data_IF_144577441437
#
_entry.id   IF_144577441437
#
_cell.length_a   1.000
_cell.length_b   1.000
_cell.length_c   1.000
_cell.angle_alpha   90.00
_cell.angle_beta   90.00
_cell.angle_gamma   90.00
#
_symmetry.space_group_name_H-M   'P 1'
#
loop_
_entity.id
_entity.type
_entity.pdbx_description
1 polymer ?
#
# COMPACT_ATOMS: atom_id res chain seq x y z
N UNK A 1 45.83 -10.84 -9.05
CA UNK A 1 45.12 -10.58 -8.10
C UNK A 1 44.04 -9.68 -7.92
N UNK A 2 43.10 -8.83 -8.96
CA UNK A 2 42.44 -8.16 -8.94
C UNK A 2 41.39 -8.02 -8.11
N UNK A 3 41.04 -6.46 -7.27
CA UNK A 3 40.72 -6.52 -5.90
C UNK A 3 39.40 -5.69 -7.02
N UNK A 4 38.04 -6.29 -6.83
CA UNK A 4 36.47 -5.97 -6.52
C UNK A 4 36.16 -4.89 -6.06
N UNK A 5 35.99 -3.46 -6.52
CA UNK A 5 35.51 -2.70 -5.69
C UNK A 5 34.17 -2.63 -5.68
N UNK A 6 33.56 -3.14 -4.25
CA UNK A 6 32.59 -3.10 -3.98
C UNK A 6 31.51 -1.71 -4.63
N UNK A 7 30.32 -1.84 -5.55
CA UNK A 7 29.11 -0.91 -6.20
C UNK A 7 28.95 -0.17 -5.17
N UNK A 8 28.82 1.19 -5.39
CA UNK A 8 28.03 1.76 -3.67
C UNK A 8 27.09 2.05 -3.72
N UNK A 9 26.78 1.86 -2.83
CA UNK A 9 25.43 1.28 -2.19
C UNK A 9 24.89 2.66 -2.13
N UNK A 10 24.89 4.08 -2.31
CA UNK A 10 24.70 5.03 -1.82
C UNK A 10 23.68 5.70 -2.56
N UNK A 11 23.76 4.90 -3.89
CA UNK A 11 22.61 5.43 -4.67
C UNK A 11 21.37 4.93 -4.82
N UNK A 12 20.70 4.33 -4.03
CA UNK A 12 19.34 3.31 -4.13
C UNK A 12 18.37 3.93 -2.85
N UNK A 13 18.11 5.04 -2.66
CA UNK A 13 17.40 5.84 -1.80
C UNK A 13 16.19 6.05 -3.06
N UNK A 14 14.83 5.34 -2.55
CA UNK A 14 13.96 5.36 -3.03
C UNK A 14 12.87 6.80 -3.03
N UNK A 15 12.27 6.81 -4.43
CA UNK A 15 11.58 7.84 -4.89
C UNK A 15 10.44 8.37 -3.87
N UNK A 16 9.78 8.11 -2.68
CA UNK A 16 9.47 8.41 -1.20
C UNK A 16 10.06 8.57 -0.57
N UNK A 17 11.45 8.99 -0.42
CA UNK A 17 12.11 9.13 1.04
C UNK A 17 11.97 10.72 0.75
N UNK A 18 11.15 11.65 1.90
CA UNK A 18 11.44 13.07 1.62
C UNK A 18 12.76 13.71 1.75
N UNK A 19 13.63 12.76 2.26
CA UNK A 19 15.36 13.03 1.85
C UNK A 19 16.02 13.29 1.25
N UNK A 20 15.32 12.04 -0.10
CA UNK A 20 15.83 12.05 -1.06
C UNK A 20 14.88 13.22 -2.33
N UNK A 21 14.04 13.50 -1.71
CA UNK A 21 13.40 15.21 -2.45
C UNK A 21 14.05 16.01 -1.67
N UNK A 22 14.81 16.50 -0.74
CA UNK A 22 15.79 17.19 0.05
C UNK A 22 17.18 17.54 -1.48
N UNK A 23 17.47 16.39 -0.89
CA UNK A 23 19.12 16.14 -2.10
C UNK A 23 19.27 16.65 -3.40
N UNK A 24 17.65 16.24 -3.96
CA UNK A 24 17.48 16.28 -5.63
C UNK A 24 17.37 17.91 -5.41
N UNK A 25 16.53 18.67 -4.51
CA UNK A 25 16.39 19.94 -4.48
C UNK A 25 17.37 21.33 -4.20
N UNK A 26 18.22 20.08 -3.50
CA UNK A 26 20.01 20.92 -3.37
C UNK A 26 20.63 20.65 -4.59
N UNK A 27 20.55 19.65 -5.38
CA UNK A 27 21.58 19.26 -6.26
C UNK A 27 21.21 20.49 -7.53
N UNK A 28 19.75 20.43 -7.90
CA UNK A 28 18.67 21.59 -8.50
C UNK A 28 19.56 22.41 -8.88
N UNK A 29 19.87 22.88 -7.62
CA UNK A 29 20.35 24.43 -7.13
C UNK A 29 22.04 24.52 -7.60
N UNK A 30 22.70 23.79 -6.98
CA UNK A 30 24.01 23.54 -7.95
C UNK A 30 24.70 22.91 -9.00
N UNK A 31 23.90 22.53 -9.71
CA UNK A 31 23.93 21.89 -10.85
C UNK A 31 22.30 21.87 -11.78
N UNK A 32 21.77 22.77 -12.40
CA UNK A 32 20.48 22.45 -12.85
C UNK A 32 20.19 21.63 -14.09
N UNK A 33 21.43 21.45 -14.69
CA UNK A 33 21.07 20.32 -15.90
C UNK A 33 21.55 18.95 -15.59
N UNK A 34 22.34 18.68 -14.55
CA UNK A 34 22.23 17.01 -14.20
C UNK A 34 21.48 17.27 -13.21
N UNK A 35 20.64 17.84 -12.18
CA UNK A 35 19.41 17.40 -11.48
C UNK A 35 18.31 16.93 -12.22
N UNK A 36 18.11 18.10 -13.62
CA UNK A 36 16.73 17.23 -14.51
C UNK A 36 17.32 16.35 -15.07
N UNK A 37 18.03 15.84 -15.48
CA UNK A 37 18.64 14.53 -15.80
C UNK A 37 18.11 13.40 -15.47
N UNK A 38 18.58 13.62 -13.75
CA UNK A 38 18.43 12.62 -12.91
C UNK A 38 17.07 12.28 -12.54
N UNK A 39 16.15 13.79 -12.15
CA UNK A 39 15.11 13.65 -12.22
C UNK A 39 14.38 12.71 -13.17
N UNK A 40 14.52 13.19 -14.85
CA UNK A 40 13.60 12.75 -15.69
C UNK A 40 14.26 11.32 -15.90
N UNK A 41 15.09 10.16 -15.57
CA UNK A 41 15.43 9.32 -15.04
C UNK A 41 14.59 8.52 -14.38
N UNK A 42 14.41 9.09 -12.68
CA UNK A 42 13.60 8.81 -11.86
C UNK A 42 11.89 8.72 -12.40
N UNK A 43 11.98 9.78 -13.58
CA UNK A 43 10.13 9.46 -13.68
C UNK A 43 10.33 8.74 -15.31
N UNK A 44 11.20 8.72 -15.78
CA UNK A 44 11.16 6.94 -16.79
C UNK A 44 10.77 5.94 -15.97
N UNK A 45 11.84 5.33 -15.19
CA UNK A 45 11.22 4.58 -14.21
C UNK A 45 10.18 4.76 -13.86
N UNK A 46 9.09 5.43 -13.20
CA UNK A 46 7.87 5.27 -12.79
C UNK A 46 7.08 5.15 -13.72
N UNK A 47 7.24 5.53 -14.92
CA UNK A 47 6.53 5.33 -16.22
C UNK A 47 6.49 4.36 -16.44
N UNK A 48 7.44 3.47 -16.59
CA UNK A 48 8.07 2.09 -17.38
C UNK A 48 7.12 1.02 -15.88
N UNK A 49 7.31 1.16 -15.08
CA UNK A 49 6.68 0.57 -13.78
C UNK A 49 4.85 0.71 -13.95
N UNK A 50 4.52 2.08 -14.70
CA UNK A 50 3.15 1.75 -14.99
C UNK A 50 2.56 0.99 -15.65
N UNK A 51 3.37 0.82 -17.19
CA UNK A 51 3.48 0.17 -17.96
C UNK A 51 3.27 -1.20 -18.09
N UNK A 52 4.12 -1.75 -17.52
CA UNK A 52 4.66 -2.91 -16.70
C UNK A 52 2.95 -3.75 -15.89
N UNK A 53 3.17 -2.49 -14.93
CA UNK A 53 1.68 -3.35 -14.12
C UNK A 53 0.40 -3.25 -14.84
N UNK A 54 -0.06 -2.00 -15.79
CA UNK A 54 -0.88 -2.04 -17.21
C UNK A 54 -0.67 -2.98 -17.97
N UNK A 55 0.57 -3.86 -18.62
CA UNK A 55 0.46 -4.90 -19.69
C UNK A 55 -0.07 -5.59 -18.26
N UNK A 56 0.24 -6.43 -17.38
CA UNK A 56 -0.28 -7.05 -16.49
C UNK A 56 -1.47 -7.09 -15.70
N UNK A 57 -2.08 -6.10 -15.80
CA UNK A 57 -3.61 -6.22 -15.47
C UNK A 57 -4.47 -6.15 -16.78
N UNK A 58 -3.81 -6.22 -17.79
CA UNK A 58 -4.67 -6.55 -19.56
C UNK A 58 -4.65 -8.20 -19.15
N UNK A 59 -3.60 -8.54 -18.72
CA UNK A 59 -3.23 -10.28 -18.71
C UNK A 59 -4.13 -10.80 -18.19
N UNK A 60 -5.47 -11.63 -19.57
CA UNK A 60 -6.37 -12.45 -18.42
C UNK A 60 -6.23 -13.60 -16.88
N UNK A 61 -6.37 -13.36 -16.20
CA UNK A 61 -6.32 -13.92 -14.49
C UNK A 61 -6.95 -14.78 -14.66
N UNK A 62 -6.89 -16.28 -15.62
CA UNK A 62 -7.89 -17.21 -15.64
C UNK A 62 -6.78 -18.60 -15.10
N UNK A 63 -5.85 -18.34 -14.10
CA UNK A 63 -4.96 -19.67 -13.74
C UNK A 63 -5.45 -20.04 -12.60
N UNK A 64 -5.68 -21.50 -12.04
CA UNK A 64 -5.87 -21.94 -10.73
C UNK A 64 -5.02 -21.58 -9.58
N UNK A 65 -3.72 -21.20 -10.13
CA UNK A 65 -2.18 -20.40 -9.50
C UNK A 65 -2.49 -18.99 -9.44
N UNK A 66 -3.12 -18.73 -9.45
CA UNK A 66 -3.38 -16.80 -9.52
C UNK A 66 -3.74 -16.51 -7.67
N UNK A 67 -2.96 -16.82 -6.75
CA UNK A 67 -3.33 -16.40 -5.54
C UNK A 67 -3.29 -14.94 -5.23
N UNK A 68 -3.50 -14.60 -4.41
CA UNK A 68 -3.08 -13.30 -3.81
C UNK A 68 -1.32 -13.26 -3.24
N UNK A 69 -0.66 -14.46 -2.55
CA UNK A 69 0.55 -14.40 -2.16
C UNK A 69 1.46 -14.41 -4.01
N UNK A 70 0.86 -14.74 -4.99
CA UNK A 70 1.96 -15.24 -6.56
C UNK A 70 1.40 -13.10 -7.16
N UNK A 71 0.53 -12.75 -6.73
CA UNK A 71 0.52 -11.37 -7.54
C UNK A 71 1.73 -10.47 -6.22
N UNK A 72 1.63 -10.56 -5.24
CA UNK A 72 2.87 -10.20 -4.36
C UNK A 72 4.09 -10.17 -4.64
N UNK A 73 4.55 -11.76 -4.71
CA UNK A 73 5.85 -11.58 -5.28
C UNK A 73 5.94 -11.12 -6.95
N UNK A 74 5.02 -11.19 -8.13
CA UNK A 74 4.99 -11.21 -9.16
C UNK A 74 5.18 -9.35 -9.34
N UNK A 75 3.87 -8.87 -7.85
CA UNK A 75 4.67 -7.47 -8.13
C UNK A 75 5.84 -6.37 -7.87
N UNK A 76 6.52 -7.34 -6.85
CA UNK A 76 7.88 -7.42 -6.65
C UNK A 76 8.83 -7.51 -7.48
N UNK A 77 8.44 -8.34 -8.64
CA UNK A 77 9.92 -8.49 -9.45
C UNK A 77 9.34 -7.53 -10.51
N UNK A 78 8.15 -7.24 -10.73
CA UNK A 78 7.81 -6.42 -11.57
C UNK A 78 8.71 -5.16 -11.16
N UNK A 79 8.21 -4.53 -9.90
CA UNK A 79 9.72 -3.60 -9.10
C UNK A 79 10.55 -3.36 -10.06
N UNK A 80 11.06 -4.73 -9.24
CA UNK A 80 12.59 -4.95 -9.97
C UNK A 80 13.07 -4.93 -10.95
N UNK A 81 12.36 -5.31 -11.93
CA UNK A 81 12.42 -5.48 -13.37
C UNK A 81 12.58 -4.05 -13.67
N UNK A 82 11.44 -3.44 -13.58
CA UNK A 82 11.29 -1.91 -13.95
C UNK A 82 12.58 -0.81 -13.83
N UNK A 83 13.00 -1.13 -12.57
CA UNK A 83 14.29 -0.33 -11.91
C UNK A 83 15.47 -0.98 -13.08
N UNK A 84 16.10 -1.87 -13.21
CA UNK A 84 16.73 -2.98 -13.69
C UNK A 84 16.77 -2.07 -15.80
N UNK A 85 15.51 -2.04 -15.73
CA UNK A 85 15.15 -2.16 -17.04
C UNK A 85 15.71 0.01 -17.45
N UNK A 86 14.98 0.71 -15.99
CA UNK A 86 15.20 1.79 -16.60
C UNK A 86 16.64 2.26 -16.24
N UNK A 87 17.40 1.30 -15.64
CA UNK A 87 19.19 1.83 -15.73
C UNK A 87 20.01 1.05 -16.83
N UNK A 88 19.34 -0.08 -17.59
CA UNK A 88 20.03 -0.64 -18.44
C UNK A 88 19.89 -0.29 -20.08
N UNK A 89 18.60 0.09 -20.17
CA UNK A 89 18.28 -0.13 -21.50
C UNK A 89 16.55 1.23 -21.36
N UNK A 90 17.93 2.46 -21.21
CA UNK A 90 16.02 4.00 -21.20
C UNK A 90 15.76 3.70 -22.56
N UNK A 91 14.11 3.88 -22.89
CA UNK A 91 13.69 3.78 -23.98
C UNK A 91 13.88 5.02 -24.64
N UNK A 92 14.54 6.26 -23.79
CA UNK A 92 14.56 7.75 -24.20
C UNK A 92 13.74 8.74 -24.08
N UNK A 93 12.72 7.92 -23.46
CA UNK A 93 11.80 9.49 -22.87
C UNK A 93 12.52 10.25 -21.81
N UNK A 94 13.96 10.02 -21.26
CA UNK A 94 14.05 11.14 -20.27
C UNK A 94 15.55 11.72 -21.13
N UNK A 95 15.58 12.04 -22.57
CA UNK A 95 16.03 12.59 -23.02
C UNK A 95 15.48 13.56 -23.83
N UNK A 96 14.03 12.68 -24.39
CA UNK A 96 13.29 13.73 -24.66
C UNK A 96 12.93 14.99 -24.03
N UNK A 97 12.75 14.78 -22.58
CA UNK A 97 12.07 15.32 -21.71
C UNK A 97 12.76 16.69 -21.29
N UNK A 98 14.26 16.12 -21.48
CA UNK A 98 15.45 17.04 -21.28
C UNK A 98 15.42 17.83 -22.32
N UNK A 99 15.16 17.85 -23.79
CA UNK A 99 15.08 18.23 -24.54
C UNK A 99 13.80 19.68 -25.15
N UNK A 100 12.81 18.82 -24.71
CA UNK A 100 11.61 19.85 -24.56
C UNK A 100 11.60 21.20 -23.04
N UNK A 101 12.11 20.15 -21.91
CA UNK A 101 12.47 21.53 -20.94
C UNK A 101 13.57 22.47 -21.17
N UNK A 102 14.84 21.94 -22.32
CA UNK A 102 15.94 22.84 -22.29
C UNK A 102 15.13 24.13 -23.81
N UNK A 103 14.40 23.30 -24.39
CA UNK A 103 13.74 24.53 -25.31
C UNK A 103 12.84 25.43 -24.65
N UNK A 104 12.06 24.78 -23.46
CA UNK A 104 11.14 25.57 -22.38
C UNK A 104 11.80 27.06 -21.68
N UNK A 105 13.00 26.31 -21.34
CA UNK A 105 14.11 27.81 -20.58
C UNK A 105 14.72 28.90 -21.77
N UNK A 106 14.85 28.18 -23.07
CA UNK A 106 15.75 29.12 -24.03
C UNK A 106 15.02 30.07 -24.82
N UNK A 107 14.06 30.10 -24.44
CA UNK A 107 13.22 31.19 -25.28
C UNK A 107 13.14 31.20 -26.87
N UNK A 108 14.02 30.31 -27.71
CA UNK A 108 14.13 30.14 -28.79
C UNK A 108 13.01 29.70 -29.74
N UNK A 109 12.40 31.15 -30.74
CA UNK A 109 11.47 30.59 -31.46
C UNK A 109 12.13 29.51 -32.96
N UNK A 110 10.54 28.63 -33.34
CA UNK A 110 11.24 27.33 -33.91
C UNK A 110 12.19 27.39 -35.57
N UNK A 111 13.37 27.74 -35.74
CA UNK A 111 13.83 27.08 -36.70
C UNK A 111 14.03 25.68 -37.44
N UNK A 112 13.01 25.20 -38.64
CA UNK A 112 13.08 24.15 -39.14
C UNK A 112 14.29 23.77 -39.99
N UNK A 113 14.93 22.86 -39.70
CA UNK A 113 15.65 22.02 -40.69
C UNK A 113 16.24 21.06 -40.39
N UNK A 114 16.85 19.78 -40.67
CA UNK A 114 15.94 18.44 -41.04
C UNK A 114 17.25 17.59 -40.29
N UNK A 115 16.70 16.61 -39.68
CA UNK A 115 17.28 15.49 -38.35
C UNK A 115 18.63 14.92 -39.23
N UNK A 116 19.50 14.86 -38.72
CA UNK A 116 20.95 14.02 -39.18
C UNK A 116 20.82 12.69 -38.28
N UNK A 117 20.05 11.67 -38.88
CA UNK A 117 20.32 10.31 -38.80
C UNK A 117 21.35 9.43 -39.00
N UNK A 118 22.13 9.25 -37.75
CA UNK A 118 23.09 8.00 -37.74
C UNK A 118 22.24 6.50 -37.70
N UNK A 119 22.73 5.97 -39.32
CA UNK A 119 21.76 4.83 -39.61
C UNK A 119 22.54 3.58 -39.13
N UNK A 120 21.29 2.47 -39.03
CA UNK A 120 21.34 1.23 -38.91
C UNK A 120 21.87 0.46 -40.53
N UNK A 121 22.93 -0.07 -40.54
CA UNK A 121 23.22 -0.72 -42.10
C UNK A 121 22.19 -1.93 -42.28
N UNK A 122 21.62 -1.95 -43.30
CA UNK A 122 20.47 -2.51 -43.86
C UNK A 122 21.85 -3.46 -45.14
N UNK A 123 22.09 -4.67 -44.20
CA UNK A 123 22.50 -5.80 -45.44
C UNK A 123 22.33 -7.20 -45.17
N UNK A 124 20.94 -7.47 -44.39
CA UNK A 124 20.92 -8.79 -43.84
C UNK A 124 19.47 -9.29 -44.51
N UNK A 125 18.49 -8.69 -45.41
CA UNK A 125 17.37 -8.74 -45.98
C UNK A 125 17.61 -9.09 -47.70
N UNK A 126 18.44 -10.55 -47.81
CA UNK A 126 18.59 -11.34 -49.09
C UNK A 126 19.27 -12.59 -48.77
N UNK A 127 19.03 -13.53 -48.01
CA UNK A 127 18.84 -15.03 -48.40
C UNK A 127 17.85 -15.69 -47.57
N UNK A 128 16.92 -16.59 -47.27
CA UNK A 128 17.00 -17.04 -48.66
C UNK A 128 15.05 -17.73 -48.44
N UNK A 129 14.29 -17.25 -49.80
CA UNK A 129 13.61 -18.06 -49.73
C UNK A 129 13.40 -19.73 -50.79
N UNK A 130 13.01 -20.59 -49.88
CA UNK A 130 12.03 -21.57 -50.34
C UNK A 130 11.44 -22.75 -49.22
N UNK A 131 10.31 -23.48 -49.94
CA UNK A 131 9.37 -23.77 -49.06
C UNK A 131 9.26 -25.32 -48.89
N UNK A 132 8.27 -25.81 -48.17
CA UNK A 132 7.52 -27.05 -48.11
C UNK A 132 6.19 -26.59 -47.18
N UNK A 133 5.25 -26.93 -48.10
CA UNK A 133 3.82 -27.28 -47.24
C UNK A 133 3.26 -27.97 -46.15
N UNK A 134 2.29 -28.15 -45.46
CA UNK A 134 0.80 -28.19 -45.80
C UNK A 134 0.43 -28.55 -44.29
N UNK A 135 -1.17 -27.23 -44.15
CA UNK A 135 -2.25 -28.05 -43.73
C UNK A 135 -2.45 -27.43 -41.67
N UNK A 136 -2.90 -26.71 -41.18
CA UNK A 136 -4.79 -26.62 -41.49
C UNK A 136 -4.83 -24.81 -40.85
N UNK A 137 -6.38 -25.39 -41.61
CA UNK A 137 -7.22 -23.58 -40.84
C UNK A 137 -6.85 -23.44 -39.49
N UNK A 138 -7.59 -22.60 -38.79
CA UNK A 138 -8.72 -22.42 -37.74
C UNK A 138 -9.06 -21.22 -39.16
N UNK A 139 -10.86 -21.33 -38.15
CA UNK A 139 -11.90 -20.03 -38.45
C UNK A 139 -11.71 -18.48 -38.31
N UNK A 140 -12.51 -17.49 -38.25
CA UNK A 140 -12.35 -16.38 -38.22
C UNK A 140 -12.70 -16.27 -36.95
N UNK A 141 -11.59 -15.55 -35.65
CA UNK A 141 -12.09 -14.91 -34.24
C UNK A 141 -13.05 -13.48 -34.49
N UNK A 142 -14.27 -13.58 -33.53
CA UNK A 142 -15.05 -12.16 -33.54
C UNK A 142 -14.39 -11.49 -32.79
N UNK A 143 -15.06 -9.92 -33.33
CA UNK A 143 -13.93 -8.89 -32.70
C UNK A 143 -14.51 -8.87 -31.36
N UNK A 144 -13.35 -8.60 -29.90
CA UNK A 144 -13.42 -8.60 -28.26
C UNK A 144 -14.42 -7.75 -27.76
N UNK A 145 -15.10 -7.82 -26.88
CA UNK A 145 -15.85 -7.19 -26.55
C UNK A 145 -14.87 -5.90 -25.76
N UNK A 146 -15.68 -4.81 -26.17
CA UNK A 146 -15.36 -3.42 -25.41
C UNK A 146 -15.46 -3.62 -23.75
N UNK A 147 -14.54 -3.54 -23.28
CA UNK A 147 -14.12 -3.88 -21.67
C UNK A 147 -14.56 -2.25 -20.96
N UNK A 148 -15.94 -2.16 -20.79
CA UNK A 148 -16.24 -0.54 -20.11
C UNK A 148 -15.29 -0.96 -18.25
N UNK A 149 -14.12 -0.42 -18.07
CA UNK A 149 -13.85 -0.56 -17.06
C UNK A 149 -14.36 0.47 -16.21
N UNK A 150 -15.45 0.80 -14.82
CA UNK A 150 -16.01 2.06 -14.70
C UNK A 150 -15.12 2.72 -13.53
N UNK A 151 -14.69 3.90 -13.55
CA UNK A 151 -13.96 4.46 -12.42
C UNK A 151 -14.41 4.18 -10.95
N UNK A 152 -15.70 3.43 -10.78
CA UNK A 152 -16.22 3.68 -9.53
C UNK A 152 -15.55 2.48 -8.39
N UNK A 153 -14.92 1.41 -8.73
CA UNK A 153 -14.59 0.65 -7.53
C UNK A 153 -13.13 0.95 -6.77
N UNK A 154 -12.53 1.57 -7.55
CA UNK A 154 -10.86 2.45 -6.74
C UNK A 154 -11.47 3.37 -5.61
N UNK A 155 -12.24 4.38 -6.04
CA UNK A 155 -13.06 5.36 -5.53
C UNK A 155 -13.75 4.52 -4.48
N UNK A 156 -14.67 3.96 -4.46
CA UNK A 156 -15.38 2.92 -3.23
C UNK A 156 -14.59 2.64 -1.85
N UNK A 157 -13.10 1.98 -2.44
CA UNK A 157 -12.26 0.99 -1.70
C UNK A 157 -11.60 2.17 -0.90
N UNK A 158 -11.35 3.59 -1.29
CA UNK A 158 -10.79 4.31 -0.60
C UNK A 158 -11.37 5.32 0.40
N UNK A 159 -12.85 5.20 -0.55
CA UNK A 159 -13.86 6.25 0.76
C UNK A 159 -14.24 5.35 1.93
N UNK A 160 -14.01 3.92 1.56
CA UNK A 160 -14.74 3.09 3.05
C UNK A 160 -14.03 3.37 4.61
N UNK A 161 -12.45 3.37 4.13
CA UNK A 161 -11.47 3.98 5.27
C UNK A 161 -11.49 5.09 5.85
N UNK A 162 -12.28 6.42 4.83
CA UNK A 162 -12.10 7.23 5.30
C UNK A 162 -13.54 7.62 6.00
N UNK A 163 -14.49 7.24 5.62
CA UNK A 163 -16.16 6.54 6.33
C UNK A 163 -16.06 6.57 7.55
N UNK A 164 -15.18 5.20 7.90
CA UNK A 164 -14.96 5.01 8.98
C UNK A 164 -14.08 5.75 10.04
N UNK A 165 -13.19 6.40 9.75
CA UNK A 165 -12.30 7.62 9.99
C UNK A 165 -13.00 8.66 10.93
N UNK A 166 -14.02 9.46 9.90
CA UNK A 166 -14.80 10.02 10.03
C UNK A 166 -16.21 9.68 10.98
N UNK A 167 -16.45 8.64 11.44
CA UNK A 167 -16.90 8.04 12.49
C UNK A 167 -16.43 7.99 13.79
N UNK A 168 -15.28 7.33 13.89
CA UNK A 168 -14.77 7.02 15.12
C UNK A 168 -13.88 8.21 15.40
N UNK A 169 -13.00 8.96 14.77
CA UNK A 169 -12.06 10.40 15.09
C UNK A 169 -12.63 11.29 16.00
N UNK A 170 -13.45 11.50 16.45
CA UNK A 170 -14.13 12.37 17.43
C UNK A 170 -13.87 11.60 18.92
N UNK A 171 -14.04 10.25 18.91
CA UNK A 171 -14.34 9.46 19.99
C UNK A 171 -12.69 9.11 20.26
N UNK A 172 -11.87 9.08 19.57
CA UNK A 172 -10.57 8.48 19.34
C UNK A 172 -9.84 9.59 19.88
N UNK A 173 -10.14 11.08 19.23
CA UNK A 173 -9.37 12.23 20.33
C UNK A 173 -9.96 12.89 21.59
N UNK A 174 -11.21 12.17 21.88
CA UNK A 174 -11.47 12.16 23.81
C UNK A 174 -10.49 11.11 24.40
N UNK A 175 -10.33 9.38 23.61
CA UNK A 175 -9.71 8.36 24.17
C UNK A 175 -8.42 9.01 24.56
N UNK A 176 -7.71 9.65 23.15
CA UNK A 176 -6.30 10.11 23.20
C UNK A 176 -5.93 11.10 24.29
N UNK A 177 -6.66 11.80 24.76
CA UNK A 177 -6.44 12.99 25.83
C UNK A 177 -6.68 11.87 27.21
N UNK A 178 -6.97 11.03 27.12
CA UNK A 178 -7.29 10.41 28.21
C UNK A 178 -6.07 9.38 28.48
N UNK A 179 -5.40 9.03 27.48
CA UNK A 179 -4.37 7.93 27.86
C UNK A 179 -3.59 7.97 27.49
N UNK A 180 -3.31 9.69 26.85
CA UNK A 180 -1.82 10.16 26.19
C UNK A 180 -1.52 9.33 25.30
N UNK A 181 -2.20 8.74 24.34
CA UNK A 181 -1.66 7.89 22.90
C UNK A 181 -2.24 8.55 22.40
N UNK A 182 -1.76 8.80 20.72
CA UNK A 182 -1.95 10.03 19.76
C UNK A 182 -3.52 8.98 19.00
N UNK A 183 -4.44 9.94 18.91
CA UNK A 183 -5.45 9.28 18.52
C UNK A 183 -5.57 8.42 17.02
N UNK A 184 -4.59 8.84 16.17
CA UNK A 184 -4.50 8.24 14.95
C UNK A 184 -3.90 6.69 15.50
N UNK A 185 -3.70 6.45 16.33
CA UNK A 185 -3.33 5.40 16.87
C UNK A 185 -4.57 4.15 17.46
N UNK A 186 -5.24 4.74 18.25
CA UNK A 186 -6.33 4.51 18.25
C UNK A 186 -7.27 4.10 17.27
N UNK A 187 -7.38 4.76 16.08
CA UNK A 187 -7.65 4.29 14.84
C UNK A 187 -7.15 3.47 14.19
N UNK A 188 -6.25 3.25 14.25
CA UNK A 188 -5.21 2.07 13.52
C UNK A 188 -5.99 1.30 13.93
N UNK A 189 -5.40 0.96 15.65
CA UNK A 189 -6.48 0.00 16.16
C UNK A 189 -7.25 -0.54 16.05
N UNK A 190 -8.44 0.39 16.17
CA UNK A 190 -9.81 -0.13 15.98
C UNK A 190 -9.71 -0.73 14.34
N UNK A 191 -9.38 0.05 13.50
CA UNK A 191 -9.33 -0.28 12.10
C UNK A 191 -8.58 -1.66 11.58
N UNK A 192 -7.94 -2.22 12.28
CA UNK A 192 -7.56 -3.52 12.44
C UNK A 192 -8.07 -4.45 13.01
N UNK A 193 -8.80 -4.01 14.22
CA UNK A 193 -9.66 -5.15 14.56
C UNK A 193 -10.94 -5.57 14.04
N UNK A 194 -12.18 -4.13 13.64
CA UNK A 194 -13.18 -4.21 13.07
C UNK A 194 -12.58 -4.10 11.52
N UNK A 195 -11.51 -4.47 11.06
CA UNK A 195 -11.64 -4.67 9.26
C UNK A 195 -11.63 -3.47 8.66
N UNK A 196 -11.90 -2.05 9.50
CA UNK A 196 -12.58 -0.96 8.87
C UNK A 196 -13.46 -0.72 9.11
N UNK A 197 -14.20 -0.98 9.64
CA UNK A 197 -15.38 -1.41 10.34
C UNK A 197 -16.68 -2.49 9.58
N UNK A 198 -15.31 -3.09 8.40
CA UNK A 198 -16.38 -4.25 7.97
C UNK A 198 -17.12 -5.30 8.50
N UNK A 199 -16.26 -5.59 9.80
CA UNK A 199 -16.16 -7.11 10.30
C UNK A 199 -16.42 -6.84 11.74
N UNK A 200 -17.38 -5.53 12.21
CA UNK A 200 -17.94 -4.86 13.18
C UNK A 200 -18.83 -6.42 13.70
N UNK A 201 -18.75 -6.38 15.10
CA UNK A 201 -19.85 -7.48 15.75
C UNK A 201 -20.69 -7.25 15.54
N UNK A 202 -21.81 -7.68 15.18
CA UNK A 202 -23.33 -7.45 15.70
C UNK A 202 -24.28 -7.95 16.35
N UNK A 203 -25.27 -7.61 17.02
CA UNK A 203 -26.15 -7.85 18.09
C UNK A 203 -27.32 -8.82 17.31
N UNK A 204 -27.97 -9.68 17.98
CA UNK A 204 -28.80 -10.41 17.19
C UNK A 204 -30.22 -9.96 16.14
N UNK A 205 -30.35 -8.45 16.59
CA UNK A 205 -31.47 -8.04 16.31
C UNK A 205 -30.52 -7.09 14.45
N UNK A 206 -29.45 -7.62 13.98
CA UNK A 206 -28.45 -7.25 13.14
C UNK A 206 -27.73 -5.80 13.48
N UNK A 207 -28.22 -4.67 14.62
CA UNK A 207 -27.51 -3.57 15.13
C UNK A 207 -26.04 -3.57 15.24
N UNK A 208 -25.68 -2.94 15.44
CA UNK A 208 -23.85 -2.66 15.57
C UNK A 208 -23.85 -2.96 17.07
N UNK A 209 -22.70 -4.36 17.96
CA UNK A 209 -22.21 -3.38 18.92
C UNK A 209 -21.73 -2.26 19.16
N UNK A 210 -21.01 -1.65 18.21
CA UNK A 210 -20.27 -0.72 18.44
C UNK A 210 -18.77 -1.09 19.03
N UNK A 211 -18.15 -2.48 18.92
CA UNK A 211 -17.32 -2.55 19.75
C UNK A 211 -15.88 -2.86 18.40
N UNK A 212 -15.57 -2.13 18.49
CA UNK A 212 -14.55 -1.71 17.23
C UNK A 212 -13.08 -2.00 17.37
N UNK A 213 -13.00 -2.60 18.68
CA UNK A 213 -11.76 -3.04 19.27
C UNK A 213 -11.86 -4.14 19.88
N UNK A 214 -12.82 -5.17 19.49
CA UNK A 214 -12.74 -6.88 19.92
C UNK A 214 -12.77 -7.07 21.45
N UNK A 215 -13.49 -6.04 22.36
CA UNK A 215 -13.20 -6.50 23.73
C UNK A 215 -13.91 -7.31 24.36
N UNK A 216 -13.59 -8.52 24.61
CA UNK A 216 -14.23 -9.97 25.52
C UNK A 216 -14.55 -8.92 26.93
N UNK A 217 -15.86 -9.54 26.87
CA UNK A 217 -16.65 -9.47 27.95
C UNK A 217 -16.20 -10.36 29.02
N UNK A 218 -14.89 -10.00 29.91
CA UNK A 218 -14.44 -10.63 31.45
C UNK A 218 -15.53 -10.75 32.58
N UNK A 219 -15.76 -11.45 33.95
CA UNK A 219 -16.77 -11.52 34.88
C UNK A 219 -16.32 -10.19 35.60
N UNK A 220 -15.83 -8.96 35.21
CA UNK A 220 -16.18 -7.65 36.07
C UNK A 220 -16.79 -6.95 35.00
N UNK A 221 -17.41 -7.41 33.78
CA UNK A 221 -18.66 -6.82 32.55
C UNK A 221 -20.41 -7.45 32.89
N UNK A 222 -20.25 -5.90 33.40
CA UNK A 222 -21.76 -6.53 33.30
C UNK A 222 -23.07 -5.45 32.47
N UNK A 223 -22.48 -4.88 31.82
CA UNK A 223 -23.06 -4.21 30.26
C UNK A 223 -23.53 -5.48 28.97
N UNK A 224 -23.91 -4.73 28.14
CA UNK A 224 -24.75 -5.59 27.28
C UNK A 224 -23.32 -6.31 26.45
N UNK A 225 -23.80 -7.55 26.18
CA UNK A 225 -22.94 -8.66 25.38
C UNK A 225 -23.40 -8.91 23.70
N UNK A 226 -22.48 -9.18 23.42
CA UNK A 226 -22.53 -9.95 22.25
C UNK A 226 -21.84 -11.59 21.80
N UNK A 227 -22.68 -12.46 21.67
CA UNK A 227 -21.88 -13.77 21.71
C UNK A 227 -21.72 -14.71 19.82
N UNK A 228 -20.34 -14.62 20.14
CA UNK A 228 -19.80 -14.98 18.23
C UNK A 228 -18.95 -16.30 18.91
N UNK A 229 -19.51 -17.24 18.11
CA UNK A 229 -18.53 -18.16 17.19
C UNK A 229 -17.26 -18.21 16.58
N UNK A 230 -16.55 -17.82 17.49
CA UNK A 230 -14.82 -17.84 16.91
C UNK A 230 -13.78 -19.37 17.01
N UNK A 231 -13.12 -19.41 15.96
CA UNK A 231 -11.91 -20.41 15.81
C UNK A 231 -10.94 -20.01 17.05
N UNK A 232 -10.47 -20.25 18.33
CA UNK A 232 -9.41 -20.23 18.94
C UNK A 232 -8.67 -21.45 18.44
N UNK A 233 -7.17 -21.47 18.69
CA UNK A 233 -6.23 -22.13 19.17
C UNK A 233 -6.09 -22.34 20.54
N UNK A 234 -6.32 -23.93 20.60
CA UNK A 234 -6.06 -24.24 22.10
C UNK A 234 -5.13 -25.28 21.91
N UNK A 235 -4.18 -25.60 22.46
CA UNK A 235 -3.28 -26.26 22.24
C UNK A 235 -2.15 -26.58 20.99
N UNK A 236 -2.95 -25.73 20.31
CA UNK A 236 -2.19 -25.16 18.99
C UNK A 236 -3.56 -26.26 17.86
N UNK A 237 -4.40 -26.31 18.56
CA UNK A 237 -5.24 -26.80 17.47
C UNK A 237 -6.31 -26.17 17.26
N UNK A 238 -6.91 -25.45 15.94
CA UNK A 238 -8.18 -24.99 15.65
C UNK A 238 -9.16 -25.14 16.84
N UNK A 239 -10.07 -24.92 17.32
CA UNK A 239 -11.59 -25.40 18.27
C UNK A 239 -12.58 -23.90 17.68
N UNK A 240 -13.76 -24.08 17.49
CA UNK A 240 -14.77 -23.62 17.39
C UNK A 240 -14.97 -23.72 18.94
N UNK A 241 -15.16 -21.89 19.78
CA UNK A 241 -15.81 -21.62 21.18
C UNK A 241 -16.84 -20.39 21.20
N UNK A 242 -17.33 -20.45 21.36
CA UNK A 242 -18.34 -19.12 21.97
C UNK A 242 -17.37 -18.28 22.52
N UNK A 243 -17.19 -17.10 22.16
CA UNK A 243 -16.74 -16.07 22.81
C UNK A 243 -17.44 -14.89 23.38
N UNK A 244 -17.74 -14.34 24.15
CA UNK A 244 -18.83 -13.17 24.89
C UNK A 244 -17.86 -11.72 24.36
N UNK A 245 -18.14 -11.03 23.99
CA UNK A 245 -17.67 -9.40 23.23
C UNK A 245 -18.52 -8.29 24.06
N UNK A 246 -18.12 -7.38 24.86
CA UNK A 246 -18.62 -6.36 25.15
C UNK A 246 -19.47 -5.72 23.92
N UNK A 247 -20.78 -4.91 24.15
CA UNK A 247 -21.62 -4.42 23.42
C UNK A 247 -21.36 -2.82 23.94
N UNK A 248 -21.80 -2.02 22.96
CA UNK A 248 -21.93 -0.67 23.51
C UNK A 248 -23.31 -0.01 22.81
N UNK A 249 -23.31 1.36 23.30
CA UNK A 249 -24.81 2.01 22.65
C UNK A 249 -24.03 2.86 21.83
N UNK A 250 -22.61 3.17 21.97
CA UNK A 250 -22.37 3.83 20.31
C UNK A 250 -20.55 4.04 20.83
N UNK A 251 -19.83 4.08 19.45
CA UNK A 251 -18.53 4.21 18.98
C UNK A 251 -17.65 5.02 19.99
N UNK A 252 -18.69 6.34 21.16
CA UNK A 252 -18.57 6.91 21.94
C UNK A 252 -18.14 6.20 23.24
N UNK A 253 -18.89 5.10 23.41
CA UNK A 253 -18.77 4.36 24.99
C UNK A 253 -17.63 3.30 24.54
N UNK A 254 -17.03 2.93 23.27
CA UNK A 254 -16.48 2.15 22.88
C UNK A 254 -15.01 2.41 23.33
N UNK A 255 -14.98 3.62 22.43
CA UNK A 255 -13.43 4.27 23.07
C UNK A 255 -13.45 4.87 24.40
N UNK A 256 -14.57 5.21 24.91
CA UNK A 256 -13.81 5.38 26.56
C UNK A 256 -14.08 4.19 27.55
N UNK A 257 -14.56 3.07 26.99
CA UNK A 257 -14.17 1.96 28.13
C UNK A 257 -12.74 1.31 27.46
N UNK A 258 -12.48 1.23 26.31
CA UNK A 258 -10.95 0.89 25.47
C UNK A 258 -9.74 1.86 26.12
N UNK A 259 -10.46 3.53 26.50
CA UNK A 259 -9.34 3.87 27.48
C UNK A 259 -9.41 3.49 28.66
N UNK A 260 -10.37 3.57 29.70
CA UNK A 260 -10.55 3.05 30.84
C UNK A 260 -9.92 1.53 31.08
N UNK A 261 -9.99 0.78 30.22
CA UNK A 261 -9.30 -0.63 30.24
C UNK A 261 -8.01 -0.47 30.41
N UNK A 262 -7.25 0.77 28.95
CA UNK A 262 -5.49 0.87 29.18
C UNK A 262 -5.78 1.33 30.75
N UNK A 263 -6.40 2.77 30.98
CA UNK A 263 -5.90 2.92 32.20
C UNK A 263 -5.97 2.18 33.46
N UNK A 264 -6.91 1.46 33.43
CA UNK A 264 -7.31 0.53 34.76
C UNK A 264 -5.97 -0.63 34.81
N UNK A 265 -5.65 -1.30 33.75
CA UNK A 265 -4.95 -3.05 34.11
C UNK A 265 -3.62 -2.04 34.15
N UNK A 266 -3.12 -3.14 35.26
CA UNK A 266 -1.57 -2.42 35.43
C UNK A 266 -0.79 -2.99 34.29
N UNK A 267 -0.99 -4.31 33.40
CA UNK A 267 -0.58 -4.49 32.31
C UNK A 267 -0.32 -3.94 30.70
N UNK A 268 -0.83 -2.87 31.08
CA UNK A 268 -1.06 -1.67 30.05
C UNK A 268 -0.56 -0.35 30.30
N UNK A 269 0.39 -0.40 31.54
CA UNK A 269 1.40 1.10 31.76
C UNK A 269 2.25 1.58 30.54
N UNK A 270 2.74 0.29 30.41
CA UNK A 270 3.76 0.57 28.72
C UNK A 270 3.38 1.26 27.64
N UNK A 271 1.50 1.52 28.02
CA UNK A 271 1.03 1.38 26.44
C UNK A 271 0.36 3.09 26.68
N UNK A 272 0.18 3.29 28.09
CA UNK A 272 -0.27 4.58 28.42
C UNK A 272 0.53 5.55 27.90
N UNK A 273 0.39 6.80 27.26
CA UNK A 273 1.46 7.90 26.97
C UNK A 273 2.15 7.58 25.58
N UNK A 274 2.69 6.35 25.25
CA UNK A 274 2.92 5.91 23.80
C UNK A 274 3.10 6.78 22.85
N UNK A 275 4.26 7.38 22.43
CA UNK A 275 4.15 8.23 20.99
C UNK A 275 4.78 7.78 19.79
N UNK A 276 5.22 6.54 20.10
CA UNK A 276 5.98 5.70 19.20
C UNK A 276 5.36 4.59 18.71
N UNK A 277 4.70 4.35 17.42
CA UNK A 277 3.62 3.79 17.32
C UNK A 277 4.32 1.96 16.87
N UNK A 278 5.92 1.75 16.46
CA UNK A 278 5.97 0.71 16.81
C UNK A 278 6.05 0.01 18.64
N UNK A 279 6.81 1.02 19.19
CA UNK A 279 6.64 0.52 20.71
C UNK A 279 4.81 0.69 21.05
N UNK A 280 4.12 1.31 20.62
CA UNK A 280 2.79 0.80 21.28
C UNK A 280 2.20 -0.30 20.73
N UNK A 281 2.46 -0.58 19.41
CA UNK A 281 1.88 -1.83 18.61
C UNK A 281 2.65 -3.17 19.87
N UNK A 282 3.84 -2.85 19.97
CA UNK A 282 4.39 -4.56 21.01
C UNK A 282 4.56 -4.19 22.42
N UNK A 283 4.11 -2.90 23.07
CA UNK A 283 3.93 -3.08 24.39
C UNK A 283 2.36 -3.74 24.44
N UNK A 284 1.38 -3.09 23.70
CA UNK A 284 -0.10 -3.81 23.74
C UNK A 284 0.19 -5.44 23.33
N UNK A 285 0.98 -5.92 22.62
CA UNK A 285 1.05 -7.55 21.93
C UNK A 285 1.83 -7.69 23.56
N UNK A 286 2.76 -7.65 23.78
CA UNK A 286 3.43 -7.82 25.17
C UNK A 286 2.66 -7.82 26.23
N UNK A 287 1.81 -6.87 26.65
CA UNK A 287 0.68 -6.69 27.27
C UNK A 287 -0.94 -7.84 27.24
N UNK A 288 -0.67 -8.86 26.33
CA UNK A 288 -1.38 -10.28 25.95
C UNK A 288 -2.79 -9.61 25.63
N UNK A 289 -2.92 -8.33 24.89
CA UNK A 289 -4.00 -7.98 23.96
C UNK A 289 -4.68 -8.83 23.32
N UNK A 290 -3.78 -9.35 22.40
CA UNK A 290 -3.92 -9.92 21.11
C UNK A 290 -2.84 -11.48 21.06
N UNK A 291 -3.62 -12.69 21.02
CA UNK A 291 -2.86 -14.15 20.90
C UNK A 291 -1.74 -13.92 19.42
N UNK A 292 -1.95 -13.11 18.35
CA UNK A 292 -1.41 -13.16 17.17
C UNK A 292 -0.17 -13.16 17.31
N UNK A 293 1.16 -13.72 17.16
CA UNK A 293 2.23 -13.24 16.86
C UNK A 293 2.72 -12.45 16.09
N UNK A 294 2.04 -12.27 14.77
CA UNK A 294 2.12 -11.33 14.13
C UNK A 294 1.40 -9.47 14.31
N UNK A 295 0.51 -9.51 15.32
CA UNK A 295 0.06 -8.31 16.04
C UNK A 295 0.80 -7.04 15.59
N UNK A 296 1.51 -6.90 16.53
CA UNK A 296 2.44 -5.70 16.64
C UNK A 296 2.57 -4.86 15.30
N UNK A 297 3.73 -6.12 14.36
CA UNK A 297 3.71 -5.46 12.69
C UNK A 297 2.51 -5.36 12.04
N UNK A 298 1.58 -5.66 11.80
CA UNK A 298 0.20 -5.67 11.71
C UNK A 298 -0.46 -4.11 12.19
N UNK A 299 0.02 -3.87 13.27
CA UNK A 299 -1.03 -2.98 13.79
C UNK A 299 0.40 -1.59 13.25
N UNK A 300 1.67 -1.64 13.25
CA UNK A 300 2.60 -0.66 13.41
C UNK A 300 2.47 -0.30 11.49
N UNK A 301 2.38 -1.39 11.01
CA UNK A 301 2.21 -1.16 9.03
C UNK A 301 0.67 -0.12 9.13
N UNK A 302 -0.55 -0.11 9.92
CA UNK A 302 -1.33 0.37 9.97
C UNK A 302 -0.95 1.48 10.25
N UNK A 303 -0.52 1.84 11.33
CA UNK A 303 -0.21 3.45 11.84
C UNK A 303 0.55 4.08 11.31
N UNK A 304 1.58 3.45 10.83
CA UNK A 304 2.65 4.16 9.17
C UNK A 304 1.92 4.13 8.08
N UNK A 305 0.75 3.57 7.59
CA UNK A 305 0.65 3.09 6.30
C UNK A 305 -0.36 4.05 5.60
N UNK A 306 0.26 4.25 4.26
CA UNK A 306 -0.84 5.03 3.01
C UNK A 306 -1.71 5.22 3.30
N UNK A 307 -2.61 4.60 3.68
CA UNK A 307 -4.39 4.03 3.87
C UNK A 307 -4.88 5.39 4.85
N UNK A 308 -4.46 5.08 5.94
CA UNK A 308 -4.63 5.87 7.68
C UNK A 308 -4.20 7.35 7.60
N UNK A 309 -2.98 7.18 6.54
CA UNK A 309 -2.62 8.85 6.51
C UNK A 309 -3.61 9.12 5.24
N UNK A 310 -3.93 8.41 3.99
CA UNK A 310 -4.83 9.29 3.46
C UNK A 310 -6.58 9.66 3.70
N UNK A 311 -6.89 8.25 4.69
CA UNK A 311 -7.92 8.59 5.26
C UNK A 311 -8.25 9.77 6.54
N UNK A 312 -7.38 10.44 7.49
CA UNK A 312 -7.12 11.51 8.13
C UNK A 312 -6.80 12.85 7.64
N UNK A 313 -6.34 12.89 6.07
CA UNK A 313 -5.61 14.11 5.59
C UNK A 313 -7.12 14.90 5.39
N UNK A 314 -7.99 14.27 5.59
CA UNK A 314 -9.64 14.64 4.75
C UNK A 314 -10.33 14.72 5.92
N UNK A 315 -9.90 14.47 7.16
CA UNK A 315 -10.90 13.94 8.80
C UNK A 315 -10.78 15.43 9.12
#
# INVERSE_FOLDING_TARGET
MSIMKAPDLATQRLVLDPAAAGDLRNRLRSDPQSGVRQAARQFEGMLLHLMLKSMREATPTGGVLDSEQSRFFTAIGDQQLAQELASQAPLGFAGLIERQLARQHAGVAPTLSPARTPGLPTEAVLAARRPFAAATAPLPAPPPPAATTSPAASADSARRPRDFVDRVWPHALEAATRTGVPAHFLVAQSALESGWGRRELRMADGSPSFNVFGIKAGRGWTGATVEVSTTEFVDGLPQTVRAKFRAYASYAEAFRDYAQLLSSQPRYANVIGQQDGVQFARSLQRAGYATDPAYADKLARIIGGNTLRQALSSA
#
